data_IF_997642007380
#
_entry.id   IF_997642007380
#
_cell.length_a   1.000
_cell.length_b   1.000
_cell.length_c   1.000
_cell.angle_alpha   90.00
_cell.angle_beta   90.00
_cell.angle_gamma   90.00
#
_symmetry.space_group_name_H-M   'P 1'
#
loop_
_entity.id
_entity.type
_entity.pdbx_description
1 polymer ?
#
# COMPACT_ATOMS: atom_id res chain seq x y z
N UNK A 1 -12.37 7.44 -9.02
CA UNK A 1 -10.49 7.26 -9.04
C UNK A 1 -10.09 7.68 -10.47
N UNK A 2 -9.02 8.15 -10.57
CA UNK A 2 -8.56 8.15 -11.73
C UNK A 2 -7.90 6.69 -11.91
N UNK A 3 -8.11 6.75 -13.51
CA UNK A 3 -7.10 5.66 -14.08
C UNK A 3 -5.61 6.06 -14.13
N UNK A 4 -4.67 4.92 -14.01
CA UNK A 4 -3.31 5.54 -13.92
C UNK A 4 -2.91 5.98 -15.67
N UNK A 5 -3.34 5.45 -16.60
CA UNK A 5 -3.12 6.05 -17.98
C UNK A 5 -3.72 7.44 -17.92
N UNK A 6 -4.95 8.19 -16.95
CA UNK A 6 -5.43 9.50 -17.49
C UNK A 6 -4.02 10.30 -16.52
N UNK A 7 -4.28 9.56 -15.56
CA UNK A 7 -2.99 10.60 -14.53
C UNK A 7 -1.63 10.60 -15.40
N UNK A 8 -1.35 9.80 -16.02
CA UNK A 8 0.19 10.26 -16.70
C UNK A 8 -0.20 10.78 -18.06
N UNK A 9 -1.19 10.91 -18.84
CA UNK A 9 -1.44 11.52 -19.90
C UNK A 9 -1.96 12.96 -19.30
N UNK A 10 -2.74 13.55 -18.46
CA UNK A 10 -2.85 14.83 -17.40
C UNK A 10 -1.47 14.77 -16.94
N UNK A 11 -1.00 14.27 -16.70
CA UNK A 11 0.59 14.52 -16.05
C UNK A 11 1.85 15.33 -17.23
N UNK A 12 1.82 14.24 -18.14
CA UNK A 12 2.25 14.80 -19.15
C UNK A 12 2.23 16.19 -19.94
N UNK A 13 0.53 16.46 -20.09
CA UNK A 13 -0.25 17.32 -20.68
C UNK A 13 0.41 18.60 -19.79
N UNK A 14 0.19 18.45 -18.39
CA UNK A 14 0.36 20.00 -18.14
C UNK A 14 1.64 19.85 -17.66
N UNK A 15 2.66 18.87 -17.52
CA UNK A 15 3.60 19.28 -18.26
C UNK A 15 4.21 20.20 -19.58
N UNK A 16 3.91 19.75 -20.73
CA UNK A 16 3.94 20.08 -21.82
C UNK A 16 3.58 21.68 -22.50
N UNK A 17 2.35 22.06 -21.29
CA UNK A 17 2.28 23.49 -21.40
C UNK A 17 2.43 24.42 -20.75
N UNK A 18 4.15 24.05 -20.25
CA UNK A 18 4.64 24.90 -19.45
C UNK A 18 6.16 24.72 -19.75
N UNK A 19 6.32 23.98 -20.82
CA UNK A 19 7.28 23.86 -21.53
C UNK A 19 7.54 24.95 -22.71
N UNK A 20 8.68 25.42 -23.44
CA UNK A 20 8.77 24.97 -24.85
C UNK A 20 8.82 23.71 -25.93
N UNK A 21 8.12 24.21 -26.85
CA UNK A 21 7.65 22.93 -27.53
C UNK A 21 9.11 21.63 -27.90
N UNK A 22 10.45 22.45 -28.24
CA UNK A 22 11.92 21.65 -27.66
C UNK A 22 12.15 20.99 -26.85
N UNK A 23 11.51 21.02 -25.60
CA UNK A 23 11.57 20.26 -24.12
C UNK A 23 10.05 19.60 -23.91
N UNK A 24 8.71 19.78 -24.98
CA UNK A 24 7.94 19.18 -24.61
C UNK A 24 8.29 17.11 -25.14
N UNK A 25 7.58 16.40 -23.78
CA UNK A 25 7.37 15.58 -23.96
C UNK A 25 6.78 14.93 -25.16
N UNK A 26 6.98 13.89 -26.24
CA UNK A 26 6.51 12.82 -26.81
C UNK A 26 6.84 11.84 -26.46
N UNK A 27 5.43 10.90 -26.35
CA UNK A 27 5.89 9.18 -26.61
C UNK A 27 5.55 8.48 -27.24
N UNK A 28 6.34 7.64 -28.33
CA UNK A 28 5.72 6.76 -29.25
C UNK A 28 5.09 5.74 -28.47
N UNK A 29 4.01 4.78 -29.17
CA UNK A 29 2.73 3.71 -28.27
C UNK A 29 4.01 3.30 -26.94
N UNK A 30 4.93 2.56 -27.62
CA UNK A 30 5.76 1.77 -26.83
C UNK A 30 6.90 1.83 -25.74
N UNK A 31 6.65 3.18 -25.77
CA UNK A 31 7.18 4.33 -24.35
C UNK A 31 6.52 4.42 -23.69
N UNK A 32 5.16 4.89 -24.27
CA UNK A 32 3.99 5.48 -23.19
C UNK A 32 3.55 3.79 -22.33
N UNK A 33 3.82 2.47 -23.12
CA UNK A 33 3.66 1.39 -22.13
C UNK A 33 4.38 1.46 -21.30
N UNK A 34 6.20 1.43 -21.83
CA UNK A 34 6.72 0.99 -21.09
C UNK A 34 6.96 2.10 -19.66
N UNK A 35 6.57 3.13 -19.87
CA UNK A 35 6.00 4.20 -18.41
C UNK A 35 5.20 3.60 -17.36
N UNK A 36 4.30 3.12 -18.21
CA UNK A 36 2.95 2.81 -17.37
C UNK A 36 3.13 1.43 -17.02
N UNK A 37 3.68 0.50 -17.41
CA UNK A 37 4.24 -0.06 -16.65
C UNK A 37 5.16 -0.41 -15.42
N UNK A 38 6.14 0.50 -15.39
CA UNK A 38 7.21 0.91 -14.49
C UNK A 38 6.48 1.01 -13.34
N UNK A 39 5.50 2.32 -13.63
CA UNK A 39 4.84 3.03 -12.70
C UNK A 39 3.67 2.12 -11.90
N UNK A 40 2.90 0.95 -12.51
CA UNK A 40 2.50 0.29 -12.27
C UNK A 40 3.14 -1.06 -11.11
N UNK A 41 4.18 -1.07 -11.27
CA UNK A 41 5.24 -1.99 -10.68
C UNK A 41 5.49 -1.60 -9.79
N UNK A 42 5.72 -0.11 -9.71
CA UNK A 42 6.53 0.53 -8.53
C UNK A 42 5.16 0.60 -7.40
N UNK A 43 3.79 1.12 -7.81
CA UNK A 43 2.64 1.20 -7.52
C UNK A 43 2.49 -0.28 -6.48
N UNK A 44 2.88 -1.32 -7.31
CA UNK A 44 2.46 -2.54 -6.57
C UNK A 44 3.79 -2.90 -5.09
N UNK A 45 4.62 -2.40 -5.74
CA UNK A 45 5.94 -2.87 -4.31
C UNK A 45 5.20 -1.60 -3.11
N UNK A 46 5.05 -0.54 -3.29
CA UNK A 46 4.89 0.68 -2.27
C UNK A 46 3.22 0.26 -1.53
N UNK A 47 2.47 -0.53 -2.46
CA UNK A 47 1.32 -0.83 -1.73
C UNK A 47 1.43 -2.32 -1.29
N UNK A 48 2.39 -3.50 -1.38
CA UNK A 48 3.22 -4.57 -0.57
C UNK A 48 3.48 -4.05 0.90
N UNK A 49 4.76 -3.20 0.35
CA UNK A 49 5.73 -2.27 1.71
C UNK A 49 4.30 -1.74 2.70
N UNK A 50 3.47 -1.25 2.63
CA UNK A 50 2.34 -0.85 3.46
C UNK A 50 1.78 -1.85 3.71
N UNK A 51 1.18 -2.68 2.94
CA UNK A 51 0.74 -3.72 3.64
C UNK A 51 1.13 -5.06 4.99
N UNK A 52 2.70 -4.73 4.81
CA UNK A 52 3.87 -5.03 5.45
C UNK A 52 3.83 -4.14 6.66
N UNK A 53 4.19 -3.66 6.35
CA UNK A 53 3.93 -2.35 7.51
C UNK A 53 2.62 -2.39 8.93
N UNK A 54 1.48 -2.14 8.13
CA UNK A 54 0.19 -2.96 8.47
C UNK A 54 0.06 -3.73 9.33
N UNK A 55 0.46 -4.85 8.78
CA UNK A 55 0.25 -6.56 9.41
C UNK A 55 1.38 -6.44 10.55
N UNK A 56 2.60 -5.49 11.11
CA UNK A 56 3.52 -5.56 11.55
C UNK A 56 2.44 -4.73 12.86
N UNK A 57 1.83 -3.49 12.37
CA UNK A 57 1.68 -2.43 13.26
C UNK A 57 0.40 -3.28 14.06
N UNK A 58 -0.15 -4.54 13.35
CA UNK A 58 -1.43 -5.31 13.93
C UNK A 58 -1.06 -6.23 14.99
N UNK A 59 0.19 -6.76 14.54
CA UNK A 59 1.04 -7.54 16.02
C UNK A 59 1.07 -6.82 17.38
N UNK A 60 1.65 -5.21 16.73
CA UNK A 60 1.70 -4.83 18.06
C UNK A 60 0.91 -4.49 19.10
N UNK A 61 -0.54 -3.95 18.29
CA UNK A 61 -1.19 -3.46 19.24
C UNK A 61 -2.23 -4.52 20.22
N UNK A 62 -1.95 -6.05 19.59
CA UNK A 62 -2.52 -7.30 20.08
C UNK A 62 -1.82 -7.63 21.34
N UNK A 63 -0.44 -6.99 21.59
CA UNK A 63 0.17 -7.48 22.49
C UNK A 63 0.46 -6.74 23.43
N UNK A 64 -0.01 -5.00 23.62
CA UNK A 64 -0.06 -4.04 24.03
C UNK A 64 -1.55 -4.25 24.99
N UNK A 65 -2.44 -4.95 25.17
CA UNK A 65 -3.51 -5.49 25.34
C UNK A 65 -3.14 -6.26 26.98
N UNK A 66 -1.72 -6.97 26.98
CA UNK A 66 -1.55 -7.06 28.33
C UNK A 66 -1.61 -6.06 29.49
N UNK A 67 -2.65 -5.60 29.90
CA UNK A 67 -2.04 -4.92 31.35
C UNK A 67 -1.49 -6.23 31.76
N UNK A 68 -0.44 -5.03 32.19
CA UNK A 68 0.62 -5.63 33.49
C UNK A 68 -0.44 -5.87 34.93
N UNK A 69 -1.20 -6.13 35.30
CA UNK A 69 -2.12 -6.04 36.44
C UNK A 69 -0.68 -6.02 37.77
N UNK A 70 -0.21 -5.06 38.32
CA UNK A 70 0.80 -5.07 38.65
C UNK A 70 0.19 -5.56 40.54
N UNK A 71 -0.46 -6.69 40.76
CA UNK A 71 -1.38 -7.62 41.48
C UNK A 71 -1.56 -8.48 41.23
N UNK A 72 -1.26 -9.37 42.30
CA UNK A 72 -0.84 -10.91 42.75
C UNK A 72 -3.20 -10.76 42.52
N UNK A 73 -3.53 -11.00 41.56
CA UNK A 73 -4.81 -11.33 41.60
C UNK A 73 -5.42 -12.61 40.79
N UNK A 74 -5.90 -13.59 41.66
CA UNK A 74 -6.38 -14.95 41.11
C UNK A 74 -6.76 -14.88 39.44
N UNK A 75 -5.98 -16.20 38.91
CA UNK A 75 -6.35 -16.48 37.51
C UNK A 75 -7.80 -15.93 37.15
N UNK A 76 -7.89 -14.87 36.82
CA UNK A 76 -9.28 -14.57 35.79
C UNK A 76 -9.08 -15.11 34.14
N UNK A 77 -9.49 -16.36 34.19
CA UNK A 77 -9.23 -16.43 32.74
C UNK A 77 -10.97 -16.02 31.96
N UNK A 78 -10.46 -15.17 32.02
CA UNK A 78 -11.76 -14.50 30.28
C UNK A 78 -11.53 -15.05 29.54
N UNK A 79 -12.43 -15.96 29.06
CA UNK A 79 -12.23 -16.93 27.72
C UNK A 79 -11.51 -15.57 26.40
N UNK A 80 -10.42 -15.77 26.35
CA UNK A 80 -9.33 -15.03 25.08
C UNK A 80 -9.96 -15.77 24.40
N UNK A 81 -10.51 -15.47 23.26
CA UNK A 81 -10.71 -15.65 21.61
C UNK A 81 -9.11 -14.97 21.55
N UNK A 82 -8.49 -15.73 21.35
CA UNK A 82 -7.24 -15.20 20.82
C UNK A 82 -7.76 -15.38 19.40
N UNK A 83 -8.30 -14.13 19.11
CA UNK A 83 -8.44 -13.92 17.74
C UNK A 83 -7.12 -13.28 17.31
N UNK A 84 -6.19 -14.37 17.06
CA UNK A 84 -5.03 -14.20 16.14
C UNK A 84 -5.47 -13.82 14.68
N UNK A 85 -4.70 -12.38 13.98
CA UNK A 85 -4.80 -12.02 12.59
C UNK A 85 -3.46 -12.65 12.30
N UNK A 86 -4.10 -13.44 11.52
CA UNK A 86 -2.78 -13.94 10.58
C UNK A 86 -2.12 -12.84 9.46
N UNK A 87 -1.36 -12.58 9.45
CA UNK A 87 -0.40 -11.91 9.05
C UNK A 87 -0.32 -12.12 7.57
N UNK A 88 -0.32 -12.96 7.19
CA UNK A 88 -0.77 -13.38 5.52
C UNK A 88 -2.01 -12.90 4.87
N UNK A 89 -3.23 -13.12 6.03
CA UNK A 89 -4.54 -12.71 5.59
C UNK A 89 -4.35 -10.79 4.99
N UNK A 90 -3.42 -10.16 5.72
CA UNK A 90 -2.76 -8.58 5.20
C UNK A 90 -2.12 -8.21 4.30
N UNK A 91 -0.82 -9.35 4.43
CA UNK A 91 0.13 -8.95 2.88
C UNK A 91 -0.40 -9.24 1.66
N UNK A 92 -1.27 -10.45 1.99
CA UNK A 92 -1.57 -11.32 0.58
C UNK A 92 -1.66 -10.81 -0.58
N UNK A 93 -0.89 -10.51 -2.05
CA UNK A 93 -0.93 -9.38 -2.77
C UNK A 93 -2.31 -9.49 -3.69
N UNK A 94 -3.06 -10.38 -3.58
CA UNK A 94 -4.70 -10.62 -4.02
C UNK A 94 -5.41 -9.06 -3.03
N UNK A 95 -4.91 -9.14 -1.81
CA UNK A 95 -5.60 -7.53 -1.20
C UNK A 95 -5.31 -6.42 -2.04
N UNK A 96 -4.06 -6.23 -3.18
CA UNK A 96 -3.78 -5.30 -3.90
C UNK A 96 -4.77 -4.85 -4.94
N UNK A 97 -5.67 -4.92 -4.79
CA UNK A 97 -7.16 -4.89 -5.87
C UNK A 97 -7.29 -3.32 -6.43
N UNK A 98 -6.93 -2.45 -6.66
CA UNK A 98 -6.82 -0.87 -7.20
C UNK A 98 -5.33 -0.53 -7.82
N UNK A 99 -4.59 -1.74 -8.50
CA UNK A 99 -3.72 -1.09 -9.47
C UNK A 99 -3.89 -1.34 -11.16
#
# INVERSE_FOLDING_TARGET
>A
MKRLEEIFDKTISDYNKRVSHVYAFKFTDSERKMFLEMIQTYAREVAQASLEKAAYNANIKYHDGHNKLYKAVKHVQIGADNIQIDKESITNESNITLL
#
